data_IF_720744177018
#
_entry.id   IF_720744177018
#
_cell.length_a   1.000
_cell.length_b   1.000
_cell.length_c   1.000
_cell.angle_alpha   90.00
_cell.angle_beta   90.00
_cell.angle_gamma   90.00
#
_symmetry.space_group_name_H-M   'P 1'
#
loop_
_entity.id
_entity.type
_entity.pdbx_description
1 polymer ?
#
# COMPACT_ATOMS: atom_id res chain seq x y z
N UNK A 1 14.09 -21.33 -3.68
CA UNK A 1 14.58 -20.54 -3.66
C UNK A 1 13.33 -19.37 -2.96
N UNK A 2 13.13 -18.53 -1.79
CA UNK A 2 11.23 -17.98 -1.67
C UNK A 2 11.69 -17.02 -2.14
N UNK A 3 11.64 -16.16 -2.57
CA UNK A 3 11.25 -14.71 -3.19
C UNK A 3 10.03 -13.88 -2.31
N UNK A 4 10.35 -12.70 -2.27
CA UNK A 4 9.62 -11.62 -1.26
C UNK A 4 9.06 -10.68 -1.94
N UNK A 5 7.91 -10.27 -1.87
CA UNK A 5 7.17 -9.15 -2.54
C UNK A 5 6.57 -8.23 -1.86
N UNK A 6 6.84 -7.13 -1.90
CA UNK A 6 5.99 -6.11 -0.64
C UNK A 6 4.80 -5.22 -1.61
N UNK A 7 3.87 -5.60 -0.89
CA UNK A 7 2.29 -5.00 -1.91
C UNK A 7 2.05 -3.98 -0.67
N UNK A 8 1.23 -3.05 -1.04
CA UNK A 8 0.38 -2.07 -0.65
C UNK A 8 -0.76 -1.85 -0.92
N UNK A 9 -2.11 -2.17 -0.18
CA UNK A 9 -3.37 -1.74 -0.07
C UNK A 9 -4.04 -0.24 0.47
N UNK A 10 -4.21 0.47 -0.92
CA UNK A 10 -4.27 1.66 -0.79
C UNK A 10 -5.48 2.03 0.00
N UNK A 11 -5.32 3.27 0.23
CA UNK A 11 -6.69 3.79 1.19
C UNK A 11 -7.63 3.43 0.53
N UNK A 12 -8.23 3.58 -0.73
CA UNK A 12 -9.32 3.79 -1.70
C UNK A 12 -9.84 2.18 -1.35
N UNK A 13 -9.25 1.08 -1.35
CA UNK A 13 -9.43 -0.12 -1.40
C UNK A 13 -9.97 -0.74 0.03
N UNK A 14 -9.09 0.21 1.23
CA UNK A 14 -9.49 -0.17 2.58
C UNK A 14 -10.78 0.62 3.39
N UNK A 15 -11.09 1.61 2.61
CA UNK A 15 -12.70 2.25 2.51
C UNK A 15 -13.83 1.22 2.26
N UNK A 16 -13.00 0.57 0.85
CA UNK A 16 -14.49 -0.43 0.78
C UNK A 16 -14.06 -1.56 1.08
N UNK A 17 -13.17 -1.58 2.42
CA UNK A 17 -13.31 -2.94 3.14
C UNK A 17 -12.82 -4.36 2.30
N UNK A 18 -11.95 -3.86 0.99
CA UNK A 18 -11.38 -5.09 0.72
C UNK A 18 -10.08 -5.47 0.93
N UNK A 19 -9.38 -5.42 1.96
CA UNK A 19 -8.71 -6.06 2.59
C UNK A 19 -8.38 -7.56 2.85
N UNK A 20 -10.09 -7.67 3.39
CA UNK A 20 -9.62 -9.46 3.38
C UNK A 20 -9.99 -9.87 2.11
N UNK A 21 -10.63 -9.37 1.03
CA UNK A 21 -11.04 -10.01 0.04
C UNK A 21 -9.26 -9.88 -0.83
N UNK A 22 -8.54 -9.05 -0.27
CA UNK A 22 -7.86 -9.07 -1.28
C UNK A 22 -6.46 -9.86 -0.60
N UNK A 23 -6.34 -10.01 0.57
CA UNK A 23 -5.44 -11.32 1.43
C UNK A 23 -5.57 -12.44 0.87
N UNK A 24 -7.38 -12.47 1.07
CA UNK A 24 -7.66 -13.69 0.60
C UNK A 24 -7.37 -14.09 -1.05
N UNK A 25 -7.31 -13.29 -2.06
CA UNK A 25 -6.71 -13.79 -3.15
C UNK A 25 -5.11 -13.95 -3.45
N UNK A 26 -4.38 -13.07 -2.46
CA UNK A 26 -2.93 -13.99 -2.18
C UNK A 26 -2.83 -14.79 -1.97
N UNK A 27 -3.11 -15.30 -1.05
CA UNK A 27 -3.31 -16.79 -0.42
C UNK A 27 -3.66 -17.72 -1.17
N UNK A 28 -4.75 -17.60 -2.24
CA UNK A 28 -5.75 -18.70 -3.05
C UNK A 28 -4.42 -19.00 -4.44
N UNK A 29 -3.53 -17.62 -4.36
CA UNK A 29 -2.86 -18.03 -5.65
C UNK A 29 -1.50 -18.35 -5.12
N UNK A 30 -1.13 -18.57 -3.49
CA UNK A 30 -0.15 -19.55 -3.06
C UNK A 30 0.86 -18.93 -2.34
N UNK A 31 0.65 -17.06 -2.41
CA UNK A 31 1.36 -16.36 -1.35
C UNK A 31 1.11 -16.48 -0.41
N UNK A 32 2.22 -16.63 0.70
CA UNK A 32 2.16 -16.68 2.04
C UNK A 32 2.20 -14.77 2.55
N UNK A 33 1.26 -14.61 3.68
CA UNK A 33 1.55 -13.63 4.00
C UNK A 33 2.31 -13.50 5.15
N UNK A 34 3.85 -13.24 5.33
CA UNK A 34 5.07 -12.82 6.08
C UNK A 34 4.69 -11.75 6.80
N UNK A 35 4.29 -10.90 6.18
CA UNK A 35 4.19 -9.66 7.38
C UNK A 35 3.05 -9.15 6.96
N UNK A 36 2.54 -8.40 7.84
CA UNK A 36 1.04 -7.47 7.84
C UNK A 36 1.23 -6.19 8.57
N UNK A 37 0.84 -4.99 8.37
CA UNK A 37 0.82 -3.84 9.13
C UNK A 37 -0.47 -2.79 8.36
N UNK A 38 -1.47 -2.28 9.63
CA UNK A 38 -1.98 -1.54 9.13
C UNK A 38 -1.12 0.18 9.63
N UNK A 39 -0.54 0.89 8.32
CA UNK A 39 -0.32 2.44 9.07
C UNK A 39 -1.20 3.33 8.07
N UNK A 40 -1.22 4.86 8.90
CA UNK A 40 -1.41 5.74 8.41
C UNK A 40 -0.25 6.78 8.41
N UNK A 41 -0.08 6.89 7.05
CA UNK A 41 1.03 7.76 6.43
C UNK A 41 1.21 9.31 6.64
N UNK A 42 2.36 9.68 7.64
CA UNK A 42 2.37 10.81 7.41
C UNK A 42 3.26 11.59 6.01
N UNK A 43 2.83 12.93 6.24
CA UNK A 43 2.81 13.78 4.51
C UNK A 43 4.31 13.80 4.24
N UNK A 44 5.29 13.48 5.24
CA UNK A 44 6.92 13.03 4.99
C UNK A 44 6.93 11.83 4.23
N UNK A 45 6.55 10.53 5.14
CA UNK A 45 6.45 9.34 4.75
C UNK A 45 6.09 9.70 3.16
N UNK A 46 4.56 9.85 2.92
CA UNK A 46 4.02 9.57 1.66
C UNK A 46 4.90 10.56 0.19
N UNK A 47 5.63 11.46 0.61
CA UNK A 47 6.23 12.43 -0.36
C UNK A 47 7.47 11.51 -0.13
N UNK A 48 8.45 11.04 0.47
CA UNK A 48 9.47 10.26 0.39
C UNK A 48 9.38 8.61 -0.48
N UNK A 49 8.10 8.28 -0.57
CA UNK A 49 7.33 7.24 -1.34
C UNK A 49 7.55 7.33 -2.71
N UNK A 50 6.99 8.09 -2.96
CA UNK A 50 6.77 9.09 -4.26
C UNK A 50 7.80 9.97 -4.55
N UNK A 51 9.27 9.83 -4.13
CA UNK A 51 9.92 11.23 -4.27
C UNK A 51 11.10 10.84 -5.95
N UNK A 52 10.92 9.83 -6.64
CA UNK A 52 11.31 9.62 -7.83
C UNK A 52 10.26 10.42 -8.64
N UNK A 53 8.43 10.82 -8.22
CA UNK A 53 8.07 11.66 -8.94
C UNK A 53 7.74 13.06 -9.01
N UNK A 54 8.77 13.61 -7.57
CA UNK A 54 8.47 14.68 -7.30
C UNK A 54 8.96 16.02 -8.31
N UNK A 55 8.62 17.02 -8.52
CA UNK A 55 8.56 17.97 -9.56
C UNK A 55 7.19 17.39 -10.54
N UNK A 56 6.94 16.18 -10.49
CA UNK A 56 5.69 16.01 -12.08
C UNK A 56 4.26 16.43 -11.56
N UNK A 57 3.76 16.76 -12.51
CA UNK A 57 2.35 17.55 -12.16
C UNK A 57 1.09 16.39 -11.34
N UNK A 58 1.23 15.06 -11.14
CA UNK A 58 0.80 14.36 -10.66
C UNK A 58 1.57 13.99 -9.49
N UNK A 59 2.77 14.79 -8.45
CA UNK A 59 3.17 14.11 -7.15
C UNK A 59 2.26 14.78 -6.60
N UNK A 60 1.61 15.58 -6.52
CA UNK A 60 1.01 16.08 -4.99
C UNK A 60 -0.44 15.45 -4.84
N UNK A 61 -1.42 15.54 -6.40
CA UNK A 61 -2.49 14.87 -5.99
C UNK A 61 -2.10 13.38 -5.28
N UNK A 62 -1.22 12.63 -5.95
CA UNK A 62 -0.70 11.34 -5.34
C UNK A 62 -0.50 10.88 -4.01
N UNK A 63 0.57 12.21 -3.43
CA UNK A 63 0.80 12.32 -1.83
C UNK A 63 -0.68 12.38 -1.22
N UNK A 64 -1.76 13.58 -1.77
CA UNK A 64 -2.97 13.20 -0.97
C UNK A 64 -3.36 12.35 -1.27
N UNK A 65 -3.93 11.67 -2.27
CA UNK A 65 -4.33 10.07 -2.34
C UNK A 65 -3.94 9.20 -0.96
N UNK A 66 -2.50 8.73 -1.09
CA UNK A 66 -2.06 8.24 -0.34
C UNK A 66 -2.16 8.45 1.52
N UNK A 67 -2.63 9.74 1.49
CA UNK A 67 -3.16 10.74 2.88
C UNK A 67 -4.55 10.69 3.20
N UNK A 68 -5.05 9.90 2.29
CA UNK A 68 -6.55 10.44 2.51
C UNK A 68 -7.19 8.52 3.71
N UNK A 69 -6.53 8.20 4.07
CA UNK A 69 -6.99 7.30 4.94
C UNK A 69 -5.61 6.21 4.99
N UNK A 70 -5.97 5.03 6.01
CA UNK A 70 -4.70 4.05 6.09
C UNK A 70 -4.45 2.95 5.44
N UNK A 71 -3.59 2.51 5.06
CA UNK A 71 -2.88 2.00 3.89
C UNK A 71 -2.33 0.37 4.85
N UNK A 72 -2.59 -0.69 3.81
CA UNK A 72 -2.16 -1.85 4.70
C UNK A 72 -0.88 -2.25 3.74
N UNK A 73 0.22 -2.57 4.51
CA UNK A 73 1.27 -3.23 3.99
C UNK A 73 1.72 -4.33 4.38
N UNK A 74 2.61 -5.22 3.29
CA UNK A 74 2.37 -6.16 3.40
C UNK A 74 3.62 -7.08 2.74
N UNK A 75 4.51 -8.20 3.50
CA UNK A 75 5.28 -8.75 2.36
C UNK A 75 4.62 -10.03 2.26
N UNK A 76 5.09 -10.63 0.96
CA UNK A 76 4.37 -11.95 0.58
C UNK A 76 5.13 -13.08 0.43
#
# INVERSE_FOLDING_TARGET
MTERTFSIIKPDAVKRHLIGAILGRFESQGFRVVALKMVQLTKEQAEGFYAEHQGKPFFEPLVEYMLSGPIVVSVL
#
